data_IF_037855661751
#
_entry.id   IF_037855661751
#
_cell.length_a   1.000
_cell.length_b   1.000
_cell.length_c   1.000
_cell.angle_alpha   90.00
_cell.angle_beta   90.00
_cell.angle_gamma   90.00
#
_symmetry.space_group_name_H-M   'P 1'
#
loop_
_entity.id
_entity.type
_entity.pdbx_description
1 polymer ?
#
# COMPACT_ATOMS: atom_id res chain seq x y z
N UNK A 1 -1.02 -9.28 19.20
CA UNK A 1 -1.46 -10.48 19.18
C UNK A 1 -1.49 -10.65 20.58
N UNK A 2 -2.18 -10.74 21.32
CA UNK A 2 -2.14 -11.28 22.54
C UNK A 2 -1.55 -12.76 22.47
N UNK A 3 -0.16 -12.88 23.17
CA UNK A 3 -0.05 -14.28 23.49
C UNK A 3 -1.04 -14.71 24.08
N UNK A 4 -1.35 -16.27 23.94
CA UNK A 4 -2.03 -16.66 24.79
C UNK A 4 -1.14 -17.27 26.13
N UNK A 5 -1.61 -17.58 27.09
CA UNK A 5 -1.19 -18.41 28.19
C UNK A 5 -0.17 -19.03 28.11
N UNK A 6 -0.78 -20.10 27.53
CA UNK A 6 -0.07 -21.45 27.16
C UNK A 6 0.89 -21.64 26.05
N UNK A 7 0.86 -20.33 25.01
CA UNK A 7 1.51 -20.52 24.02
C UNK A 7 2.61 -19.40 23.50
N UNK A 8 3.71 -19.29 22.98
CA UNK A 8 4.09 -17.81 22.65
C UNK A 8 4.39 -18.27 21.35
N UNK A 9 4.40 -17.07 20.45
CA UNK A 9 4.65 -16.73 18.57
C UNK A 9 6.08 -16.06 18.64
N UNK A 10 7.02 -16.45 18.05
CA UNK A 10 8.15 -16.10 17.86
C UNK A 10 8.03 -15.92 15.89
N UNK A 11 8.41 -14.41 15.36
CA UNK A 11 8.61 -14.45 13.72
C UNK A 11 10.25 -14.07 13.96
N UNK A 12 10.78 -14.55 12.82
CA UNK A 12 11.71 -13.83 12.22
C UNK A 12 12.37 -13.66 11.07
N UNK A 13 12.42 -12.68 10.74
CA UNK A 13 12.19 -11.92 8.77
C UNK A 13 13.65 -11.51 8.87
N UNK A 14 13.88 -12.09 6.90
CA UNK A 14 15.80 -11.57 6.64
C UNK A 14 14.82 -10.75 5.84
N UNK A 15 15.58 -9.56 5.18
CA UNK A 15 15.46 -8.88 3.82
C UNK A 15 16.85 -8.45 3.32
N UNK A 16 17.00 -8.74 2.10
CA UNK A 16 18.22 -8.45 1.24
C UNK A 16 17.51 -8.07 0.06
N UNK A 17 18.25 -6.83 -0.09
CA UNK A 17 17.59 -6.24 -1.74
C UNK A 17 19.46 -5.77 -2.04
N UNK A 18 19.34 -5.54 -3.79
CA UNK A 18 20.61 -5.15 -4.18
C UNK A 18 19.95 -4.62 -5.27
N UNK A 19 20.87 -3.91 -6.10
CA UNK A 19 20.18 -3.67 -7.34
C UNK A 19 21.78 -2.26 -8.14
N UNK A 20 21.60 -2.80 -9.51
CA UNK A 20 22.65 -1.70 -10.40
C UNK A 20 21.76 -0.96 -11.05
N UNK A 21 22.07 0.54 -11.20
CA UNK A 21 21.44 1.60 -12.06
C UNK A 21 22.33 2.01 -12.96
N UNK A 22 22.18 2.15 -14.52
CA UNK A 22 22.75 2.81 -15.04
C UNK A 22 22.13 3.97 -15.81
N UNK A 23 22.18 4.78 -16.10
CA UNK A 23 22.04 6.30 -16.69
C UNK A 23 22.59 7.46 -17.27
N UNK A 24 22.21 7.74 -18.87
CA UNK A 24 23.16 8.36 -19.35
C UNK A 24 22.08 9.41 -20.19
N UNK A 25 22.35 10.53 -20.95
CA UNK A 25 22.37 11.09 -21.90
C UNK A 25 23.18 11.31 -22.94
N UNK A 26 22.86 11.34 -24.12
CA UNK A 26 23.11 11.10 -25.52
C UNK A 26 22.12 12.27 -26.36
N UNK A 27 22.84 12.39 -27.57
CA UNK A 27 22.10 13.36 -28.67
C UNK A 27 20.67 13.62 -28.75
N UNK A 28 19.94 11.90 -28.50
CA UNK A 28 18.77 11.50 -28.72
C UNK A 28 18.07 11.88 -26.85
N UNK A 29 18.64 11.99 -26.27
CA UNK A 29 17.69 11.79 -25.15
C UNK A 29 18.49 11.19 -23.97
N UNK A 30 17.26 10.73 -23.11
CA UNK A 30 18.00 10.01 -21.75
C UNK A 30 17.71 8.95 -21.56
N UNK A 31 18.40 7.69 -21.28
CA UNK A 31 17.75 6.33 -21.02
C UNK A 31 18.55 6.01 -19.22
N UNK A 32 17.72 5.04 -18.94
CA UNK A 32 17.87 5.04 -17.63
C UNK A 32 17.55 3.41 -17.83
N UNK A 33 18.81 2.37 -17.33
CA UNK A 33 18.75 1.13 -17.25
C UNK A 33 19.03 0.59 -15.69
N UNK A 34 18.03 -0.26 -15.41
CA UNK A 34 18.31 -1.38 -14.19
C UNK A 34 17.97 -2.29 -13.64
N UNK A 35 18.43 -3.49 -12.96
CA UNK A 35 18.45 -4.33 -12.52
C UNK A 35 18.56 -4.57 -10.67
N UNK A 36 17.53 -4.74 -10.36
CA UNK A 36 17.79 -5.47 -8.82
C UNK A 36 16.85 -6.56 -8.19
N UNK A 37 17.52 -7.34 -7.13
CA UNK A 37 17.45 -8.51 -6.71
C UNK A 37 16.91 -7.76 -5.27
N UNK A 38 15.38 -9.04 -5.03
CA UNK A 38 14.74 -8.80 -3.38
C UNK A 38 14.79 -10.04 -3.05
N UNK A 39 15.02 -10.73 -2.16
CA UNK A 39 15.08 -11.93 -1.00
C UNK A 39 14.28 -11.28 0.06
N UNK A 40 13.17 -11.72 0.84
CA UNK A 40 12.61 -12.09 2.01
C UNK A 40 12.36 -13.27 2.86
N UNK A 41 12.56 -13.89 3.97
CA UNK A 41 12.44 -15.26 4.43
C UNK A 41 11.73 -14.54 5.69
N UNK A 42 10.41 -15.21 5.98
CA UNK A 42 9.60 -14.81 7.34
C UNK A 42 9.61 -16.56 7.75
N UNK A 43 9.92 -16.23 8.75
CA UNK A 43 9.77 -17.98 9.65
C UNK A 43 9.07 -17.75 10.91
N UNK A 44 7.85 -18.47 10.85
CA UNK A 44 6.87 -18.09 12.08
C UNK A 44 6.50 -19.28 12.75
N UNK A 45 7.45 -19.56 14.03
CA UNK A 45 7.19 -20.87 15.11
C UNK A 45 6.15 -20.55 16.68
N UNK A 46 5.00 -21.41 16.90
CA UNK A 46 4.91 -21.21 17.86
C UNK A 46 4.87 -22.53 18.37
N UNK A 47 5.66 -22.29 20.31
CA UNK A 47 5.67 -22.89 21.03
C UNK A 47 4.97 -23.30 22.26
N UNK A 48 4.59 -24.09 22.56
CA UNK A 48 3.88 -24.69 24.11
C UNK A 48 5.11 -23.80 25.36
N UNK A 49 4.22 -23.37 26.00
CA UNK A 49 5.01 -22.31 26.93
C UNK A 49 6.02 -22.79 28.14
N UNK A 50 5.10 -24.20 28.71
CA UNK A 50 5.44 -25.10 29.61
C UNK A 50 6.55 -26.13 29.13
N UNK A 51 6.34 -26.63 28.17
CA UNK A 51 7.47 -27.56 27.31
C UNK A 51 8.08 -26.99 26.33
N UNK A 52 8.67 -25.81 25.92
CA UNK A 52 9.40 -25.01 25.17
C UNK A 52 9.29 -26.10 23.79
N UNK A 53 8.44 -26.98 23.63
CA UNK A 53 8.59 -27.90 22.15
C UNK A 53 7.42 -27.11 21.34
N UNK A 54 8.08 -26.96 20.10
CA UNK A 54 7.31 -26.70 18.85
C UNK A 54 5.81 -27.23 18.73
N UNK A 55 4.81 -26.14 18.66
CA UNK A 55 3.76 -26.88 18.17
C UNK A 55 3.30 -26.68 16.57
N UNK A 56 3.61 -25.28 16.51
CA UNK A 56 3.19 -25.17 14.89
C UNK A 56 4.52 -24.07 14.02
N UNK A 57 4.43 -24.30 13.07
CA UNK A 57 5.53 -23.40 11.99
C UNK A 57 4.94 -23.16 10.53
N UNK A 58 5.55 -22.39 10.65
CA UNK A 58 4.71 -21.64 9.01
C UNK A 58 6.30 -20.68 7.92
N UNK A 59 6.09 -21.25 7.13
CA UNK A 59 7.78 -20.58 7.01
C UNK A 59 6.90 -19.79 4.98
N UNK A 60 8.27 -18.71 4.88
CA UNK A 60 7.55 -17.95 3.38
C UNK A 60 9.07 -17.80 2.68
N UNK A 61 9.31 -18.19 1.49
CA UNK A 61 10.52 -17.16 1.11
C UNK A 61 9.90 -16.82 -0.12
N UNK A 62 10.47 -15.23 -0.49
CA UNK A 62 10.10 -14.88 -1.79
C UNK A 62 11.21 -14.27 -2.44
N UNK A 63 11.37 -14.46 -3.27
CA UNK A 63 12.12 -13.71 -4.47
C UNK A 63 11.87 -12.80 -5.59
N UNK A 64 12.36 -11.75 -5.68
CA UNK A 64 12.05 -11.12 -7.26
C UNK A 64 13.50 -10.63 -7.67
N UNK A 65 13.32 -10.93 -8.90
CA UNK A 65 14.27 -10.26 -10.35
C UNK A 65 13.67 -9.88 -11.15
N UNK A 66 14.09 -8.34 -11.13
CA UNK A 66 13.47 -7.11 -12.28
C UNK A 66 14.91 -6.72 -12.92
N UNK A 67 14.04 -6.66 -14.24
CA UNK A 67 15.05 -5.92 -15.63
C UNK A 67 14.02 -4.50 -15.77
N UNK A 68 14.34 -3.57 -15.60
CA UNK A 68 13.76 -2.47 -16.26
C UNK A 68 14.39 -1.67 -17.50
N UNK A 69 13.60 -1.07 -18.04
CA UNK A 69 14.72 -0.46 -18.94
C UNK A 69 13.69 0.76 -19.49
N UNK A 70 14.10 1.73 -19.89
CA UNK A 70 13.48 3.31 -20.28
C UNK A 70 14.29 4.12 -21.20
N UNK A 71 13.76 4.80 -22.30
CA UNK A 71 14.51 5.71 -23.03
C UNK A 71 13.55 6.71 -23.20
N UNK A 72 13.84 8.61 -23.37
CA UNK A 72 12.67 9.44 -23.10
C UNK A 72 13.57 10.48 -24.32
N UNK A 73 12.99 10.95 -25.61
CA UNK A 73 13.53 11.40 -26.88
C UNK A 73 12.64 12.37 -26.89
N UNK A 74 13.11 13.40 -27.08
CA UNK A 74 12.60 14.78 -28.10
C UNK A 74 12.65 14.59 -29.52
N UNK A 75 11.05 14.07 -29.84
CA UNK A 75 10.86 13.90 -30.99
C UNK A 75 10.43 14.85 -32.29
N UNK A 76 9.87 16.19 -31.58
CA UNK A 76 9.88 17.14 -32.02
C UNK A 76 9.95 18.64 -30.86
N UNK A 77 9.80 19.63 -31.00
CA UNK A 77 10.19 20.58 -30.05
C UNK A 77 9.30 20.78 -28.57
N UNK A 78 8.16 20.25 -29.21
CA UNK A 78 6.89 20.06 -28.16
C UNK A 78 6.76 18.64 -27.76
N UNK A 79 7.38 17.31 -28.14
CA UNK A 79 7.24 15.89 -27.82
C UNK A 79 8.00 15.45 -27.25
N UNK A 80 7.96 15.16 -26.02
CA UNK A 80 8.85 13.81 -25.38
C UNK A 80 8.58 12.96 -24.75
N UNK A 81 9.02 12.25 -26.15
CA UNK A 81 8.29 10.54 -26.34
C UNK A 81 9.50 9.46 -25.17
N UNK A 82 8.79 8.58 -24.48
CA UNK A 82 8.96 8.21 -23.56
C UNK A 82 8.87 6.40 -24.00
N UNK A 83 9.57 5.17 -24.20
CA UNK A 83 9.38 3.63 -24.32
C UNK A 83 10.71 3.33 -23.49
N UNK A 84 9.85 2.10 -22.75
CA UNK A 84 10.18 1.40 -21.99
C UNK A 84 9.60 0.09 -21.82
N UNK A 85 10.39 -1.21 -21.21
CA UNK A 85 10.32 -2.29 -20.52
C UNK A 85 10.54 -2.61 -20.18
N UNK A 86 9.70 -4.04 -18.89
CA UNK A 86 10.20 -4.11 -17.83
C UNK A 86 10.10 -6.16 -17.94
N UNK A 87 11.22 -6.68 -17.20
CA UNK A 87 11.05 -8.16 -17.24
C UNK A 87 10.90 -8.04 -15.56
N UNK A 88 10.13 -9.28 -14.93
CA UNK A 88 10.11 -9.50 -14.03
C UNK A 88 9.49 -10.92 -13.32
N UNK A 89 10.58 -11.62 -12.45
CA UNK A 89 10.23 -12.70 -11.68
C UNK A 89 10.42 -13.14 -10.48
N UNK A 90 9.26 -13.58 -10.18
CA UNK A 90 8.79 -13.83 -8.96
C UNK A 90 8.77 -15.33 -8.58
N UNK A 91 9.61 -15.76 -7.25
CA UNK A 91 9.66 -16.99 -6.92
C UNK A 91 9.33 -17.16 -5.08
N UNK A 92 8.18 -17.98 -5.27
CA UNK A 92 7.82 -17.49 -3.61
C UNK A 92 7.45 -19.52 -3.74
N UNK A 93 8.30 -19.68 -1.91
CA UNK A 93 8.03 -20.72 -1.68
C UNK A 93 6.51 -20.73 0.13
N UNK A 94 6.15 -21.42 0.28
CA UNK A 94 5.93 -21.28 1.82
C UNK A 94 5.13 -22.43 1.98
N UNK A 95 4.99 -23.13 3.58
CA UNK A 95 4.07 -23.61 3.79
C UNK A 95 2.68 -23.56 4.09
N UNK A 96 2.24 -22.67 3.43
CA UNK A 96 0.60 -22.47 3.20
C UNK A 96 0.19 -22.18 1.84
N UNK A 97 0.80 -22.78 0.65
CA UNK A 97 0.81 -22.72 -0.30
C UNK A 97 0.13 -24.19 -0.61
N UNK A 98 -0.72 -24.57 -1.63
CA UNK A 98 -0.60 -26.32 -2.10
C UNK A 98 1.03 -26.78 -2.47
N UNK A 99 1.47 -27.95 -2.23
CA UNK A 99 2.64 -27.81 -2.69
C UNK A 99 2.83 -29.73 -2.84
N UNK A 100 3.40 -30.44 -3.36
CA UNK A 100 3.93 -31.79 -3.90
C UNK A 100 4.90 -31.82 -2.54
N UNK A 101 5.65 -31.40 -2.04
CA UNK A 101 6.62 -31.32 -0.68
C UNK A 101 6.16 -31.14 0.56
N UNK A 102 7.09 -31.65 1.76
CA UNK A 102 6.50 -31.85 3.37
C UNK A 102 7.89 -30.91 3.72
N UNK A 103 7.78 -30.32 4.92
CA UNK A 103 8.79 -29.48 5.91
C UNK A 103 8.62 -30.27 7.21
N UNK A 104 9.75 -30.86 7.61
CA UNK A 104 9.55 -31.30 8.84
C UNK A 104 10.03 -30.36 9.64
N UNK A 105 10.15 -29.54 11.09
CA UNK A 105 11.06 -29.55 12.04
C UNK A 105 10.70 -29.43 13.48
N UNK A 106 11.32 -30.13 14.13
CA UNK A 106 10.77 -30.44 15.67
C UNK A 106 10.28 -31.35 15.10
N UNK A 107 9.74 -32.54 14.45
CA UNK A 107 8.54 -33.56 14.75
C UNK A 107 7.03 -32.72 14.46
N UNK A 108 6.72 -31.60 13.96
CA UNK A 108 5.85 -31.31 13.25
C UNK A 108 6.06 -31.18 11.77
N UNK A 109 5.16 -31.47 10.99
CA UNK A 109 5.42 -31.29 9.35
C UNK A 109 4.37 -30.77 9.13
N UNK A 110 4.53 -29.84 7.78
CA UNK A 110 3.99 -29.07 7.02
C UNK A 110 4.21 -29.59 5.57
N UNK A 111 3.24 -29.14 4.66
CA UNK A 111 3.10 -29.34 3.95
C UNK A 111 3.95 -27.76 3.43
N UNK A 112 4.84 -27.96 2.10
CA UNK A 112 5.35 -27.01 1.56
C UNK A 112 5.26 -27.05 -0.03
N UNK A 113 5.03 -25.85 -0.36
CA UNK A 113 4.43 -25.22 -1.81
C UNK A 113 5.61 -24.44 -2.24
N UNK A 114 5.72 -24.01 -3.73
CA UNK A 114 6.34 -23.58 -4.55
C UNK A 114 6.07 -22.78 -6.00
N UNK A 115 5.75 -21.52 -5.95
CA UNK A 115 5.03 -20.80 -7.38
C UNK A 115 6.39 -19.97 -7.89
N UNK A 116 6.24 -20.07 -9.21
CA UNK A 116 7.38 -18.89 -10.05
C UNK A 116 6.16 -18.28 -11.15
N UNK A 117 6.47 -16.95 -11.08
CA UNK A 117 5.65 -16.28 -12.26
C UNK A 117 6.73 -15.18 -13.18
N UNK A 118 6.65 -15.08 -13.97
CA UNK A 118 7.05 -14.29 -15.12
C UNK A 118 5.81 -13.52 -15.35
N UNK A 119 6.70 -12.01 -15.00
CA UNK A 119 6.52 -10.91 -15.83
C UNK A 119 6.85 -10.44 -17.14
N UNK A 120 6.42 -10.11 -18.13
CA UNK A 120 6.68 -8.62 -19.14
C UNK A 120 6.15 -7.41 -19.39
N UNK A 121 6.47 -6.94 -19.64
CA UNK A 121 5.76 -5.30 -19.73
C UNK A 121 6.42 -4.55 -20.98
N UNK A 122 5.48 -3.71 -21.80
CA UNK A 122 6.21 -3.32 -22.72
C UNK A 122 5.37 -1.52 -22.44
N UNK A 123 6.03 -0.06 -22.42
CA UNK A 123 5.09 1.02 -22.31
C UNK A 123 5.56 2.06 -23.13
N UNK A 124 4.44 2.98 -23.95
CA UNK A 124 5.03 4.33 -24.20
C UNK A 124 4.20 5.27 -24.02
N UNK A 125 4.86 6.55 -23.70
CA UNK A 125 4.37 7.74 -23.02
C UNK A 125 4.64 9.00 -23.73
N UNK A 126 3.64 9.83 -24.21
CA UNK A 126 4.38 11.13 -25.07
C UNK A 126 3.96 12.68 -23.69
N UNK A 127 4.81 13.26 -23.75
CA UNK A 127 4.46 14.55 -22.79
C UNK A 127 4.37 15.17 -24.07
N UNK A 128 3.18 15.80 -24.59
CA UNK A 128 2.88 17.08 -25.41
C UNK A 128 2.60 18.14 -25.03
N UNK A 129 3.24 19.43 -25.27
CA UNK A 129 3.68 20.65 -24.87
C UNK A 129 2.06 21.62 -26.01
N UNK A 130 1.42 21.36 -26.25
CA UNK A 130 0.35 21.90 -27.20
C UNK A 130 -0.15 23.46 -26.74
N UNK A 131 1.13 24.31 -27.12
CA UNK A 131 0.99 25.54 -27.29
C UNK A 131 1.60 26.28 -25.67
N UNK A 132 1.43 27.21 -25.33
CA UNK A 132 1.79 28.27 -24.33
C UNK A 132 1.10 27.30 -23.00
N UNK A 133 -0.07 26.78 -23.02
CA UNK A 133 -1.36 26.38 -22.40
C UNK A 133 -1.43 25.16 -21.52
N UNK A 134 -1.36 24.18 -22.35
CA UNK A 134 -2.03 23.06 -22.48
C UNK A 134 -0.57 22.13 -22.39
N UNK A 135 -0.16 20.94 -21.41
CA UNK A 135 0.44 19.61 -21.74
C UNK A 135 -0.44 18.38 -21.57
N UNK A 136 -0.14 17.36 -22.58
CA UNK A 136 -1.18 16.30 -22.61
C UNK A 136 -0.29 15.31 -22.37
N UNK A 137 -0.38 14.22 -21.76
CA UNK A 137 0.09 12.89 -21.46
C UNK A 137 -0.51 11.83 -21.74
N UNK A 138 -0.58 10.94 -23.06
CA UNK A 138 -1.13 10.01 -23.09
C UNK A 138 -0.03 8.76 -23.11
N UNK A 139 -0.69 7.49 -22.30
CA UNK A 139 0.56 6.55 -22.61
C UNK A 139 -0.54 5.26 -22.45
N UNK A 140 0.12 4.04 -22.66
CA UNK A 140 0.09 2.69 -23.33
C UNK A 140 1.04 1.85 -22.44
N UNK A 141 0.51 0.99 -21.97
CA UNK A 141 0.96 -0.09 -21.23
C UNK A 141 0.73 -1.29 -21.54
N UNK A 142 1.29 -2.54 -22.24
CA UNK A 142 0.86 -3.92 -22.26
C UNK A 142 1.54 -4.47 -21.40
N UNK A 143 0.75 -5.36 -20.37
CA UNK A 143 1.37 -6.72 -19.41
C UNK A 143 1.58 -7.48 -19.72
N UNK A 144 1.96 -8.99 -19.94
CA UNK A 144 1.53 -10.10 -19.87
C UNK A 144 2.45 -10.77 -18.15
N UNK A 145 1.87 -11.74 -18.19
CA UNK A 145 1.94 -12.81 -17.11
C UNK A 145 1.78 -14.24 -17.64
N UNK A 146 2.32 -15.48 -17.57
CA UNK A 146 2.26 -16.49 -17.60
C UNK A 146 1.17 -17.44 -17.30
N UNK A 147 0.90 -17.14 -15.70
CA UNK A 147 -0.41 -17.34 -16.03
C UNK A 147 -1.47 -16.91 -15.53
N UNK A 148 -1.85 -15.47 -15.73
CA UNK A 148 -2.90 -14.73 -16.56
C UNK A 148 -3.22 -13.88 -17.71
N UNK A 149 -2.02 -14.13 -18.68
CA UNK A 149 -2.28 -14.09 -19.78
C UNK A 149 -1.68 -12.22 -19.72
N UNK A 150 -2.10 -11.32 -20.92
CA UNK A 150 -2.22 -10.04 -21.01
C UNK A 150 -3.22 -8.71 -20.55
N UNK A 151 -2.86 -8.34 -20.06
CA UNK A 151 -3.37 -7.13 -19.89
C UNK A 151 -2.76 -5.76 -20.49
N UNK A 152 -3.73 -4.74 -21.15
CA UNK A 152 -3.59 -3.32 -21.30
C UNK A 152 -4.43 -1.94 -20.43
N UNK A 153 -3.39 -1.23 -20.15
CA UNK A 153 -3.93 -0.16 -19.80
C UNK A 153 -3.24 1.08 -20.27
N UNK A 154 -4.10 2.02 -20.29
CA UNK A 154 -3.90 3.43 -20.86
C UNK A 154 -4.39 4.39 -19.69
N UNK A 155 -3.80 5.61 -20.21
CA UNK A 155 -3.89 6.83 -19.22
C UNK A 155 -3.44 8.15 -20.16
N UNK A 156 -4.79 8.83 -20.01
CA UNK A 156 -4.47 10.58 -20.74
C UNK A 156 -4.43 11.20 -19.50
N UNK A 157 -3.34 11.97 -19.16
CA UNK A 157 -3.48 13.44 -17.99
C UNK A 157 -3.12 14.31 -18.89
N UNK A 158 -3.60 15.56 -18.50
CA UNK A 158 -3.93 16.82 -18.80
C UNK A 158 -3.52 17.94 -17.73
N UNK A 159 -2.91 19.00 -18.24
CA UNK A 159 -2.65 20.16 -17.50
C UNK A 159 -2.76 21.48 -18.40
N UNK A 160 -3.90 21.98 -18.06
CA UNK A 160 -4.22 23.40 -18.66
C UNK A 160 -3.92 24.88 -17.43
N UNK A 161 -2.91 25.67 -18.35
CA UNK A 161 -2.37 26.50 -17.26
C UNK A 161 -3.56 27.68 -17.84
N UNK A 162 -4.67 27.99 -16.70
CA UNK A 162 -5.81 29.45 -16.86
C UNK A 162 -4.95 30.65 -16.71
N UNK A 163 -3.92 30.64 -15.84
CA UNK A 163 -2.93 32.20 -15.79
C UNK A 163 -1.67 31.38 -14.71
N UNK A 164 -0.66 32.87 -14.84
CA UNK A 164 0.76 32.13 -14.09
C UNK A 164 0.46 32.00 -12.48
N UNK A 165 -0.86 32.00 -11.83
CA UNK A 165 -0.80 31.30 -10.60
C UNK A 165 -2.07 30.17 -10.92
N UNK A 166 -2.65 29.81 -11.66
CA UNK A 166 -3.58 28.62 -11.62
C UNK A 166 -3.86 28.02 -12.67
N UNK A 167 -3.74 26.64 -12.12
CA UNK A 167 -3.78 25.52 -13.42
C UNK A 167 -5.08 24.68 -12.90
N UNK A 168 -5.37 23.99 -13.61
CA UNK A 168 -6.47 22.85 -13.79
C UNK A 168 -5.62 21.83 -14.07
N UNK A 169 -6.36 20.53 -13.40
CA UNK A 169 -5.28 19.52 -14.14
C UNK A 169 -6.64 18.27 -14.26
N UNK A 170 -6.42 16.92 -15.12
CA UNK A 170 -7.56 15.94 -14.97
C UNK A 170 -6.83 14.83 -15.53
N UNK A 171 -6.54 13.52 -15.23
CA UNK A 171 -6.39 12.34 -15.57
C UNK A 171 -7.92 11.43 -15.64
N UNK A 172 -7.43 10.78 -16.64
CA UNK A 172 -8.29 9.36 -16.94
C UNK A 172 -7.20 8.16 -17.17
N UNK A 173 -8.07 7.15 -16.93
CA UNK A 173 -6.93 5.62 -17.04
C UNK A 173 -7.42 4.48 -16.09
N UNK A 174 -7.18 3.29 -16.73
CA UNK A 174 -7.02 2.06 -16.52
C UNK A 174 -6.06 1.75 -15.41
N UNK A 175 -6.06 0.81 -14.58
CA UNK A 175 -5.15 -0.07 -13.90
C UNK A 175 -5.80 -1.94 -13.60
N UNK A 176 -4.90 -2.15 -13.69
CA UNK A 176 -5.14 -3.96 -13.28
C UNK A 176 -4.17 -4.37 -11.59
N UNK A 177 -4.57 -5.03 -11.09
CA UNK A 177 -3.90 -6.00 -9.79
C UNK A 177 -3.81 -7.30 -10.45
N UNK A 178 -2.32 -7.97 -10.81
CA UNK A 178 -2.47 -9.39 -10.65
C UNK A 178 -2.61 -10.11 -9.57
N UNK A 179 -3.41 -11.12 -9.73
CA UNK A 179 -3.71 -12.19 -8.40
C UNK A 179 -2.18 -12.73 -7.89
N UNK A 180 -2.13 -13.10 -6.54
CA UNK A 180 -0.83 -13.41 -6.02
C UNK A 180 -0.49 -14.10 -5.82
N UNK A 181 0.53 -15.07 -5.96
CA UNK A 181 1.34 -16.60 -5.62
C UNK A 181 0.46 -17.02 -4.58
N UNK A 182 0.08 -16.31 -3.16
CA UNK A 182 -0.72 -16.65 -2.03
C UNK A 182 -2.35 -16.74 -2.42
N UNK A 183 -2.89 -15.54 -3.49
CA UNK A 183 -4.33 -15.51 -4.03
C UNK A 183 -4.47 -17.17 -4.51
N UNK A 184 -3.68 -17.58 -5.39
CA UNK A 184 -3.77 -18.51 -6.64
C UNK A 184 -3.67 -19.86 -5.51
N UNK A 185 -2.92 -20.05 -4.72
CA UNK A 185 -2.55 -21.52 -4.37
C UNK A 185 -2.21 -21.73 -2.95
N UNK A 186 -3.06 -20.74 -2.35
CA UNK A 186 -3.36 -21.21 -0.63
C UNK A 186 -3.80 -22.06 -0.35
N UNK A 187 -3.48 -22.92 0.52
CA UNK A 187 -3.79 -24.11 1.30
C UNK A 187 -3.78 -24.40 2.79
N UNK A 188 -4.41 -23.44 3.71
CA UNK A 188 -3.70 -23.41 5.27
C UNK A 188 -4.97 -23.90 6.08
N UNK A 189 -4.15 -24.59 6.69
CA UNK A 189 -5.34 -25.55 7.61
C UNK A 189 -4.94 -25.32 9.16
N UNK A 190 -5.97 -24.57 9.78
CA UNK A 190 -5.88 -24.29 10.93
C UNK A 190 -6.93 -24.39 11.91
N UNK A 191 -6.21 -24.87 13.57
CA UNK A 191 -7.67 -25.17 14.52
C UNK A 191 -7.23 -24.06 15.48
N UNK A 192 -7.91 -23.29 15.88
CA UNK A 192 -7.56 -22.01 17.19
C UNK A 192 -8.13 -22.33 18.40
N UNK A 193 -9.04 -23.18 18.42
CA UNK A 193 -9.99 -23.65 19.46
C UNK A 193 -10.32 -25.05 19.08
N UNK A 194 -10.69 -25.86 20.31
CA UNK A 194 -11.07 -27.32 19.82
C UNK A 194 -12.50 -27.14 19.66
N UNK A 195 -12.71 -27.91 18.22
CA UNK A 195 -14.00 -27.93 17.77
C UNK A 195 -14.45 -26.87 16.91
N UNK A 196 -13.09 -26.29 16.26
CA UNK A 196 -13.13 -25.18 15.43
C UNK A 196 -12.12 -25.84 14.37
N UNK A 197 -12.31 -25.60 13.11
CA UNK A 197 -11.52 -25.94 11.93
C UNK A 197 -11.54 -24.56 10.95
N UNK A 198 -10.38 -24.35 11.10
CA UNK A 198 -10.37 -23.51 9.37
C UNK A 198 -9.80 -23.83 8.19
N UNK A 199 -10.41 -24.16 7.00
CA UNK A 199 -9.45 -24.13 6.24
C UNK A 199 -9.48 -23.19 4.86
N UNK A 200 -8.47 -22.49 4.70
CA UNK A 200 -8.99 -21.37 3.30
C UNK A 200 -7.87 -21.63 2.43
N UNK A 201 -8.62 -21.95 0.88
CA UNK A 201 -7.98 -22.10 0.20
C UNK A 201 -7.34 -21.24 -1.43
N UNK A 202 -6.34 -21.12 -2.02
CA UNK A 202 -6.13 -19.94 -3.19
C UNK A 202 -7.62 -20.44 -4.08
N UNK A 203 -7.31 -20.06 -5.27
CA UNK A 203 -8.52 -20.19 -6.51
C UNK A 203 -7.39 -19.65 -7.93
N UNK A 204 -6.70 -20.55 -8.51
CA UNK A 204 -5.66 -20.73 -9.59
C UNK A 204 -6.87 -19.83 -10.80
N UNK A 205 -8.21 -20.04 -11.00
CA UNK A 205 -9.12 -19.26 -11.77
C UNK A 205 -9.28 -17.83 -11.74
N UNK A 206 -8.08 -17.34 -10.80
CA UNK A 206 -8.48 -16.00 -10.42
C UNK A 206 -8.07 -15.03 -11.80
N UNK A 207 -8.95 -13.74 -12.20
CA UNK A 207 -8.62 -13.35 -12.65
C UNK A 207 -7.92 -11.94 -12.30
N UNK A 208 -7.53 -10.82 -12.90
CA UNK A 208 -6.91 -9.56 -12.55
C UNK A 208 -8.20 -8.60 -12.01
N UNK A 209 -7.72 -7.77 -11.13
CA UNK A 209 -8.58 -6.61 -10.47
C UNK A 209 -8.52 -5.77 -11.33
N UNK A 210 -9.24 -5.12 -11.60
CA UNK A 210 -9.39 -3.76 -13.17
C UNK A 210 -9.95 -2.84 -12.55
N UNK A 211 -9.36 -1.66 -12.51
CA UNK A 211 -9.94 -0.45 -12.20
C UNK A 211 -9.61 0.60 -13.53
N UNK A 212 -10.87 0.98 -12.89
CA UNK A 212 -11.16 2.94 -14.19
C UNK A 212 -11.18 4.27 -13.11
N UNK A 213 -10.06 4.96 -13.19
CA UNK A 213 -9.97 5.84 -12.38
C UNK A 213 -10.02 7.08 -12.87
N UNK A 214 -10.89 8.40 -12.85
CA UNK A 214 -10.37 9.77 -13.22
C UNK A 214 -10.47 10.40 -11.75
N UNK A 215 -9.38 11.73 -12.41
CA UNK A 215 -9.33 12.65 -11.16
C UNK A 215 -9.38 13.88 -12.09
N UNK A 216 -10.18 15.35 -11.41
CA UNK A 216 -10.01 15.85 -12.03
C UNK A 216 -9.66 17.60 -10.50
N UNK A 217 -8.84 18.27 -10.68
CA UNK A 217 -8.67 18.97 -9.70
C UNK A 217 -8.53 20.62 -10.09
N UNK A 218 -8.28 21.75 -9.61
CA UNK A 218 -7.82 23.15 -9.51
C UNK A 218 -6.51 23.34 -8.64
N UNK A 219 -5.46 24.04 -8.74
CA UNK A 219 -4.36 24.01 -7.98
C UNK A 219 -4.14 25.63 -8.40
N UNK A 220 -4.03 26.21 -7.11
CA UNK A 220 -3.52 27.48 -7.24
C UNK A 220 -2.81 28.42 -6.57
N UNK A 221 -1.72 28.84 -6.95
CA UNK A 221 -0.65 29.81 -5.95
C UNK A 221 -0.48 31.51 -6.51
N UNK A 222 -0.85 32.05 -5.26
CA UNK A 222 -0.98 33.24 -5.31
C UNK A 222 0.30 33.58 -4.28
N UNK A 223 1.29 34.25 -4.33
CA UNK A 223 2.42 35.14 -2.94
C UNK A 223 2.81 34.07 -2.53
N UNK A 224 2.02 34.22 -1.35
CA UNK A 224 2.60 32.94 -0.02
C UNK A 224 1.56 32.03 0.43
N UNK A 225 0.51 31.96 -0.72
CA UNK A 225 -0.28 31.01 -0.62
C UNK A 225 -0.68 30.32 -1.64
N UNK A 226 -0.72 29.17 -1.50
CA UNK A 226 -1.21 28.15 -1.98
C UNK A 226 -2.08 27.17 -1.96
N UNK A 227 -2.86 26.62 -2.72
CA UNK A 227 -4.29 25.65 -2.86
C UNK A 227 -4.48 24.91 -3.66
N UNK A 228 -5.36 23.62 -3.28
CA UNK A 228 -5.51 22.83 -4.11
C UNK A 228 -6.52 22.01 -3.71
N UNK A 229 -7.65 21.62 -4.98
CA UNK A 229 -8.76 21.17 -4.88
C UNK A 229 -9.16 19.56 -5.93
N UNK A 230 -8.90 19.11 -5.54
CA UNK A 230 -9.04 17.85 -6.51
C UNK A 230 -10.63 16.51 -5.62
N UNK A 231 -11.24 16.16 -6.90
CA UNK A 231 -12.15 15.07 -7.04
C UNK A 231 -11.57 14.05 -7.54
N UNK A 232 -11.56 12.58 -7.42
CA UNK A 232 -11.64 11.62 -7.17
C UNK A 232 -12.63 10.65 -7.70
N UNK A 233 -12.43 9.33 -8.61
CA UNK A 233 -13.31 8.60 -8.57
C UNK A 233 -12.62 7.56 -9.46
N UNK A 234 -12.73 6.58 -8.45
CA UNK A 234 -12.17 5.24 -8.60
C UNK A 234 -13.27 3.55 -8.91
N UNK A 235 -13.52 3.55 -9.70
CA UNK A 235 -14.49 2.24 -10.10
C UNK A 235 -13.55 0.81 -10.31
N UNK A 236 -13.46 -0.29 -9.57
CA UNK A 236 -12.74 -1.26 -9.34
C UNK A 236 -13.97 -2.52 -9.40
N UNK A 237 -13.34 -3.11 -10.26
CA UNK A 237 -13.87 -5.04 -10.80
C UNK A 237 -13.35 -5.47 -10.39
N UNK A 238 -13.81 -7.18 -10.21
CA UNK A 238 -13.06 -8.24 -9.98
C UNK A 238 -12.66 -8.59 -8.74
N UNK A 239 -13.04 -7.35 -7.68
CA UNK A 239 -11.75 -7.39 -6.39
C UNK A 239 -11.69 -8.97 -5.88
N UNK A 240 -10.34 -9.17 -5.70
CA UNK A 240 -10.00 -10.53 -5.09
C UNK A 240 -10.61 -10.21 -3.58
N UNK A 241 -11.38 -11.47 -3.20
CA UNK A 241 -11.64 -11.35 -1.26
C UNK A 241 -12.31 -13.09 -1.41
N UNK A 242 -11.87 -13.11 -0.18
CA UNK A 242 -12.35 -14.34 0.35
C UNK A 242 -13.49 -14.53 1.14
N UNK A 243 -14.46 -15.50 0.27
CA UNK A 243 -16.05 -15.90 0.54
C UNK A 243 -15.57 -17.14 1.58
N UNK A 244 -16.38 -16.97 2.85
CA UNK A 244 -16.79 -18.31 4.29
C UNK A 244 -17.51 -18.64 4.31
N UNK A 245 -17.51 -19.98 4.05
CA UNK A 245 -18.92 -20.33 4.65
C UNK A 245 -18.47 -21.33 6.18
N UNK A 246 -19.47 -20.76 7.13
CA UNK A 246 -19.40 -22.09 8.07
C UNK A 246 -20.30 -22.83 8.24
N UNK A 247 -19.65 -24.11 8.31
CA UNK A 247 -20.56 -25.49 8.61
C UNK A 247 -20.57 -26.38 9.75
N UNK A 248 -21.66 -26.78 10.33
CA UNK A 248 -21.62 -27.76 11.48
C UNK A 248 -21.58 -28.57 11.05
N UNK A 249 -20.45 -29.58 11.48
CA UNK A 249 -20.35 -31.08 11.67
C UNK A 249 -20.95 -31.45 12.38
N UNK A 250 -21.93 -32.47 12.84
CA UNK A 250 -23.05 -33.20 13.66
C UNK A 250 -21.86 -34.13 14.04
N UNK A 251 -21.90 -34.31 15.82
CA UNK A 251 -21.35 -34.90 16.58
C UNK A 251 -21.35 -34.50 18.21
N UNK A 252 -20.57 -35.09 18.97
CA UNK A 252 -20.83 -34.50 20.22
C UNK A 252 -19.57 -34.04 21.12
N UNK A 253 -19.19 -32.86 21.46
CA UNK A 253 -19.43 -31.87 21.31
C UNK A 253 -19.32 -31.86 19.66
N UNK A 254 -20.66 -30.63 18.60
CA UNK A 254 -20.28 -30.70 17.45
C UNK A 254 -18.80 -29.51 16.81
N UNK A 255 -18.72 -30.15 15.65
CA UNK A 255 -17.25 -29.20 15.15
C UNK A 255 -17.98 -27.89 14.52
N UNK A 256 -17.15 -26.96 14.40
CA UNK A 256 -17.32 -26.29 13.28
C UNK A 256 -16.60 -26.14 12.37
N UNK A 257 -16.68 -25.65 11.24
CA UNK A 257 -15.43 -25.93 9.74
C UNK A 257 -16.01 -24.32 9.06
N UNK A 258 -15.16 -23.50 8.96
CA UNK A 258 -14.64 -22.54 8.86
C UNK A 258 -14.49 -22.95 6.81
N UNK A 259 -14.53 -22.74 6.16
CA UNK A 259 -14.39 -23.00 4.74
C UNK A 259 -14.17 -21.39 4.03
N UNK A 260 -12.79 -20.92 3.24
CA UNK A 260 -12.85 -19.81 2.60
C UNK A 260 -12.05 -20.47 1.38
N UNK A 261 -12.45 -19.38 0.39
CA UNK A 261 -11.88 -19.43 -0.66
C UNK A 261 -11.92 -17.85 -1.24
N UNK A 262 -10.36 -17.91 -2.49
CA UNK A 262 -10.13 -16.58 -2.82
C UNK A 262 -11.27 -16.88 -3.83
N UNK A 263 -11.95 -15.68 -4.60
CA UNK A 263 -13.14 -15.36 -5.56
C UNK A 263 -12.68 -14.05 -6.21
N UNK A 264 -13.19 -13.72 -7.01
CA UNK A 264 -13.31 -12.03 -7.56
C UNK A 264 -14.73 -11.95 -7.49
N UNK A 265 -15.04 -11.67 -6.33
CA UNK A 265 -16.55 -11.33 -6.17
C UNK A 265 -17.31 -10.24 -5.67
N UNK A 266 -16.59 -9.18 -5.93
CA UNK A 266 -16.87 -7.77 -5.42
C UNK A 266 -16.41 -6.38 -6.63
N UNK A 267 -17.57 -5.71 -6.84
CA UNK A 267 -17.71 -4.40 -7.77
C UNK A 267 -17.20 -3.52 -6.16
N UNK A 268 -16.60 -2.15 -6.43
CA UNK A 268 -16.44 -1.05 -5.75
C UNK A 268 -16.18 0.34 -6.53
N UNK A 269 -17.44 1.28 -5.66
CA UNK A 269 -16.78 2.40 -6.52
C UNK A 269 -16.29 3.07 -5.02
N UNK A 270 -14.75 3.91 -5.19
CA UNK A 270 -14.49 4.64 -4.46
C UNK A 270 -14.00 6.40 -5.10
N UNK A 271 -14.99 7.48 -4.47
CA UNK A 271 -14.71 8.66 -4.54
C UNK A 271 -14.66 9.30 -3.35
N UNK A 272 -14.54 10.34 -3.95
CA UNK A 272 -13.79 11.59 -2.35
C UNK A 272 -13.93 13.22 -3.34
N UNK A 273 -13.19 13.97 -2.42
CA UNK A 273 -12.86 15.40 -2.65
C UNK A 273 -11.48 15.05 -1.73
N UNK A 274 -10.77 16.06 -1.97
CA UNK A 274 -9.27 16.25 -1.29
C UNK A 274 -8.79 17.70 -1.35
N UNK A 275 -8.36 18.40 -0.45
CA UNK A 275 -8.24 19.69 0.11
C UNK A 275 -6.97 19.88 0.41
N UNK A 276 -6.06 20.62 -0.24
CA UNK A 276 -4.84 21.24 0.08
C UNK A 276 -4.80 22.82 0.63
N UNK A 277 -4.54 23.38 1.25
CA UNK A 277 -3.93 24.46 1.50
C UNK A 277 -2.40 25.12 2.45
N UNK A 278 -1.45 25.47 1.58
CA UNK A 278 -0.31 25.95 2.38
C UNK A 278 -0.25 27.71 2.46
N UNK A 279 -0.04 28.00 3.58
CA UNK A 279 0.68 29.41 4.06
C UNK A 279 1.76 29.96 4.82
N UNK A 280 2.88 30.97 3.61
CA UNK A 280 3.49 31.20 4.77
C UNK A 280 2.89 32.29 5.55
N UNK A 281 3.23 32.16 7.08
CA UNK A 281 2.90 33.38 7.58
C UNK A 281 4.09 34.39 7.64
N UNK A 282 5.21 33.89 7.06
CA UNK A 282 6.41 34.82 7.64
C UNK A 282 7.00 34.63 8.56
N UNK A 283 8.43 35.17 9.21
CA UNK A 283 9.44 34.99 10.07
C UNK A 283 9.62 33.67 10.54
N UNK A 284 9.62 32.52 8.88
CA UNK A 284 10.00 31.18 9.21
C UNK A 284 8.51 30.11 9.15
N UNK A 285 7.78 30.77 9.97
CA UNK A 285 6.30 30.14 10.27
C UNK A 285 5.66 29.72 8.94
N UNK A 286 4.91 28.61 8.85
CA UNK A 286 4.25 28.01 7.44
C UNK A 286 3.22 27.46 8.28
N UNK A 287 2.01 27.33 8.06
CA UNK A 287 0.21 26.55 7.99
C UNK A 287 0.44 25.90 6.69
N UNK A 288 0.29 24.58 7.17
CA UNK A 288 -0.57 23.41 6.04
C UNK A 288 -1.69 22.82 6.43
N UNK A 289 -2.79 22.75 5.65
CA UNK A 289 -3.59 22.07 6.27
C UNK A 289 -4.27 21.43 4.86
N UNK A 290 -4.68 20.07 5.45
CA UNK A 290 -5.23 18.89 4.59
C UNK A 290 -6.36 18.45 5.01
N UNK A 291 -7.59 18.05 3.95
CA UNK A 291 -8.61 17.40 4.28
C UNK A 291 -8.99 16.48 2.91
N UNK A 292 -9.09 14.86 3.37
CA UNK A 292 -10.10 13.81 2.73
C UNK A 292 -11.12 13.85 3.00
N UNK A 293 -12.47 14.04 1.83
CA UNK A 293 -13.35 12.96 2.37
C UNK A 293 -13.47 11.75 0.89
N UNK A 294 -13.86 10.85 2.04
CA UNK A 294 -14.13 9.65 0.96
C UNK A 294 -15.41 8.58 1.01
N UNK A 295 -16.20 8.37 0.12
CA UNK A 295 -17.23 7.58 0.13
C UNK A 295 -16.76 6.27 -0.93
N UNK A 296 -16.55 5.15 0.11
CA UNK A 296 -16.18 3.87 -0.61
C UNK A 296 -17.64 2.72 -0.12
N UNK A 297 -17.96 2.46 -1.29
CA UNK A 297 -19.21 1.41 -1.34
C UNK A 297 -18.80 -0.03 -1.98
N UNK A 298 -19.41 -0.62 -1.62
CA UNK A 298 -19.76 -2.13 -2.56
C UNK A 298 -20.72 -1.84 -3.84
N UNK A 299 -20.76 -1.86 -4.21
CA UNK A 299 -21.62 -1.72 -5.60
C UNK A 299 -22.78 -2.95 -5.69
N UNK A 300 -22.97 -4.20 -5.14
CA UNK A 300 -23.91 -4.73 -5.43
C UNK A 300 -24.75 -4.59 -4.14
N UNK A 301 -24.20 -4.42 -3.15
CA UNK A 301 -25.02 -3.90 -1.85
C UNK A 301 -25.69 -3.01 -1.23
N UNK A 302 -24.59 -1.35 -2.07
CA UNK A 302 -24.30 -0.36 -1.90
C UNK A 302 -24.05 -0.13 0.22
N UNK A 303 -23.56 -0.95 0.39
CA UNK A 303 -22.84 -1.05 1.75
C UNK A 303 -21.72 -0.01 1.92
N UNK A 304 -21.10 0.58 2.70
CA UNK A 304 -19.74 1.00 3.06
C UNK A 304 -18.92 0.15 3.60
N UNK A 305 -17.64 0.20 2.53
CA UNK A 305 -16.41 -0.61 2.61
C UNK A 305 -15.90 -0.53 4.14
N UNK A 306 -15.61 -1.20 4.60
CA UNK A 306 -14.72 -1.39 5.98
C UNK A 306 -13.28 -1.33 5.71
N UNK A 307 -12.70 -0.78 6.92
CA UNK A 307 -10.78 -0.82 6.65
C UNK A 307 -10.79 0.95 6.17
N UNK A 308 -11.45 1.75 6.00
CA UNK A 308 -11.72 3.00 5.51
C UNK A 308 -12.08 4.26 6.05
N UNK A 309 -11.19 5.26 6.23
CA UNK A 309 -12.40 6.53 7.09
C UNK A 309 -12.91 7.37 6.53
N UNK A 310 -14.14 8.12 6.19
CA UNK A 310 -15.19 8.85 5.52
C UNK A 310 -14.24 10.06 5.29
N UNK A 311 -13.10 10.42 6.97
CA UNK A 311 -12.88 12.07 6.99
C UNK A 311 -11.46 11.96 7.41
N UNK A 312 -10.62 12.24 6.34
CA UNK A 312 -9.06 12.42 7.14
C UNK A 312 -8.78 13.96 7.12
N UNK A 313 -8.43 14.47 8.08
CA UNK A 313 -7.89 15.98 8.14
C UNK A 313 -6.52 15.75 9.21
N UNK A 314 -5.69 16.65 8.07
CA UNK A 314 -4.28 17.28 8.90
C UNK A 314 -4.16 18.77 9.05
N UNK A 315 -3.83 19.64 10.23
CA UNK A 315 -3.63 20.54 10.39
C UNK A 315 -1.91 20.34 10.57
N UNK A 316 -0.82 21.57 10.21
CA UNK A 316 0.88 21.22 10.41
C UNK A 316 1.05 22.47 10.59
N UNK A 317 1.61 23.21 11.33
CA UNK A 317 2.22 24.21 11.45
C UNK A 317 3.98 23.89 11.84
N UNK A 318 4.56 24.68 10.92
CA UNK A 318 6.04 24.04 11.14
C UNK A 318 6.92 25.75 11.41
N UNK A 319 7.86 25.24 11.62
CA UNK A 319 8.82 26.90 12.03
C UNK A 319 10.40 26.68 11.41
N UNK A 320 10.74 26.96 10.68
CA UNK A 320 12.04 26.76 9.95
C UNK A 320 12.81 28.12 10.26
N UNK A 321 14.44 28.18 10.95
CA UNK A 321 15.34 29.12 11.00
C UNK A 321 16.53 28.55 10.59
N UNK A 322 17.02 28.89 9.42
CA UNK A 322 18.27 28.33 8.81
C UNK A 322 19.33 28.57 9.51
N UNK A 323 18.83 30.57 9.91
CA UNK A 323 20.18 30.92 10.31
C UNK A 323 20.44 30.44 11.41
N UNK A 324 19.92 30.00 12.57
CA UNK A 324 20.25 29.36 13.75
C UNK A 324 19.99 27.81 14.09
N UNK A 325 19.87 27.17 12.36
CA UNK A 325 19.38 25.80 12.43
C UNK A 325 18.29 25.21 13.00
N UNK A 326 17.60 26.00 13.45
CA UNK A 326 16.13 25.38 14.22
C UNK A 326 15.28 24.94 13.31
N UNK A 327 13.84 23.49 12.60
CA UNK A 327 13.54 23.34 12.48
C UNK A 327 12.27 22.81 12.87
N UNK A 328 11.11 22.93 13.62
CA UNK A 328 10.17 22.23 14.31
C UNK A 328 9.01 22.30 13.44
N UNK A 329 8.16 21.00 14.06
CA UNK A 329 6.73 20.51 13.24
C UNK A 329 5.96 20.19 14.54
N UNK A 330 5.11 20.73 14.54
CA UNK A 330 3.44 20.25 15.24
C UNK A 330 2.52 20.38 14.12
N UNK A 331 2.15 19.11 14.38
CA UNK A 331 0.77 18.62 13.57
C UNK A 331 -0.04 18.06 14.04
N UNK A 332 -1.32 18.09 13.89
CA UNK A 332 -2.95 17.64 14.10
C UNK A 332 -3.58 16.87 13.03
N UNK A 333 -3.40 15.34 13.00
CA UNK A 333 -4.27 14.65 12.25
C UNK A 333 -5.23 13.78 13.01
N UNK A 334 -6.57 13.96 12.36
CA UNK A 334 -7.93 13.70 12.73
C UNK A 334 -8.77 12.48 11.81
N UNK A 335 -9.12 11.70 12.19
CA UNK A 335 -10.02 10.58 11.77
C UNK A 335 -11.23 10.91 12.17
N UNK A 336 -11.60 10.19 11.15
CA UNK A 336 -13.51 10.32 11.42
C UNK A 336 -14.08 9.06 10.69
N UNK A 337 -14.89 8.96 11.30
CA UNK A 337 -16.29 7.66 10.31
C UNK A 337 -15.17 5.82 9.64
N UNK A 338 -14.32 5.91 10.12
CA UNK A 338 -13.73 4.77 10.35
C UNK A 338 -14.46 3.43 10.18
N UNK A 339 -15.29 2.97 9.79
CA UNK A 339 -15.90 1.52 9.33
C UNK A 339 -15.29 0.80 9.58
N UNK A 340 -15.64 -0.71 10.81
CA UNK A 340 -14.76 -1.89 10.83
C UNK A 340 -16.00 -2.82 11.78
N UNK A 341 -15.89 -4.18 11.36
CA UNK A 341 -16.82 -5.05 11.74
C UNK A 341 -15.99 -5.58 12.87
N UNK A 342 -16.82 -5.95 13.84
CA UNK A 342 -16.72 -6.45 15.39
C UNK A 342 -17.77 -7.21 15.27
N UNK A 343 -16.81 -8.64 16.08
CA UNK A 343 -18.23 -9.99 16.17
C UNK A 343 -18.62 -9.87 17.22
N UNK A 344 -19.88 -9.64 18.06
CA UNK A 344 -19.96 -9.59 19.50
C UNK A 344 -21.07 -11.27 19.05
N UNK A 345 -20.57 -12.39 19.96
CA UNK A 345 -21.20 -13.32 20.58
C UNK A 345 -21.75 -14.16 19.10
N UNK A 346 -22.05 -14.36 18.08
CA UNK A 346 -22.77 -14.70 17.28
C UNK A 346 -22.94 -13.47 15.48
N UNK A 347 -23.06 -12.41 15.75
CA UNK A 347 -23.45 -11.40 15.39
C UNK A 347 -22.47 -10.51 14.87
N UNK A 348 -21.67 -10.31 13.61
CA UNK A 348 -21.32 -8.97 12.71
C UNK A 348 -21.89 -7.78 12.92
N UNK A 349 -21.26 -6.82 13.64
CA UNK A 349 -21.80 -5.55 13.91
C UNK A 349 -20.77 -4.36 13.41
N UNK A 350 -21.41 -3.76 12.43
CA UNK A 350 -20.57 -2.82 11.86
C UNK A 350 -20.44 -1.45 13.00
N UNK A 351 -19.37 -0.80 13.40
CA UNK A 351 -19.50 0.75 14.29
C UNK A 351 -18.39 1.45 13.25
N UNK A 352 -18.49 2.58 13.58
CA UNK A 352 -17.66 3.81 13.13
C UNK A 352 -16.78 4.12 14.37
N UNK A 353 -14.95 4.25 13.99
CA UNK A 353 -14.16 4.89 14.94
C UNK A 353 -13.87 6.20 14.55
N UNK A 354 -13.31 7.24 15.47
CA UNK A 354 -12.42 8.01 15.31
C UNK A 354 -11.65 8.67 16.64
N UNK A 355 -10.33 9.07 15.42
CA UNK A 355 -9.05 9.28 16.54
C UNK A 355 -8.51 10.42 15.89
N UNK A 356 -8.18 11.08 17.10
CA UNK A 356 -7.46 12.85 16.81
C UNK A 356 -6.06 12.53 17.26
N UNK A 357 -5.12 12.46 16.36
CA UNK A 357 -3.70 12.67 17.35
C UNK A 357 -2.41 13.77 17.29
N UNK A 358 -2.00 14.51 18.17
CA UNK A 358 -1.14 15.53 17.86
C UNK A 358 0.49 15.17 18.44
N UNK A 359 1.16 15.44 17.61
CA UNK A 359 2.29 14.51 17.24
C UNK A 359 3.31 16.40 17.46
N UNK A 360 4.98 15.99 17.50
CA UNK A 360 5.61 16.92 17.46
C UNK A 360 7.34 16.56 17.08
N UNK A 361 7.66 17.14 16.59
CA UNK A 361 9.15 17.40 15.95
C UNK A 361 10.01 18.55 16.03
N UNK A 362 11.15 18.17 16.41
CA UNK A 362 12.35 19.85 16.57
C UNK A 362 13.67 19.09 16.16
N UNK A 363 13.97 19.87 15.46
CA UNK A 363 15.95 19.19 14.82
C UNK A 363 16.61 20.49 14.70
N UNK A 364 17.52 20.16 15.34
CA UNK A 364 18.51 21.14 15.78
C UNK A 364 20.11 20.94 14.40
N UNK A 365 19.83 21.42 13.95
CA UNK A 365 21.40 21.82 12.63
C UNK A 365 22.28 22.50 13.40
N UNK A 366 23.40 21.69 14.28
CA UNK A 366 24.48 22.35 14.80
C UNK A 366 25.72 23.40 13.70
N UNK A 367 26.24 22.33 12.36
CA UNK A 367 26.98 23.09 11.43
C UNK A 367 26.80 21.54 10.27
N UNK A 368 26.89 21.71 9.11
CA UNK A 368 27.05 20.94 7.68
C UNK A 368 26.88 19.40 8.46
N UNK A 369 27.69 19.11 9.58
CA UNK A 369 27.89 17.75 9.32
C UNK A 369 27.50 17.56 10.40
N UNK A 370 26.55 17.87 11.65
CA UNK A 370 26.19 17.61 12.41
C UNK A 370 24.81 18.16 12.91
N UNK A 371 23.64 17.05 12.89
CA UNK A 371 22.20 17.54 13.24
C UNK A 371 21.58 16.65 14.15
N UNK A 372 20.87 17.29 14.99
CA UNK A 372 19.40 16.39 16.14
C UNK A 372 18.37 16.09 15.63
N UNK A 373 17.56 15.55 16.63
CA UNK A 373 15.98 15.72 16.25
C UNK A 373 15.80 14.84 17.69
N UNK A 374 14.48 15.00 18.43
CA UNK A 374 13.69 14.80 19.28
C UNK A 374 12.36 15.26 18.79
N UNK A 375 11.30 14.03 19.13
CA UNK A 375 9.96 14.06 18.29
C UNK A 375 9.19 13.23 19.49
N UNK A 376 7.95 13.52 19.50
CA UNK A 376 6.63 12.60 20.45
C UNK A 376 5.83 12.35 19.04
N UNK A 377 5.26 11.17 19.30
CA UNK A 377 4.07 11.09 18.42
C UNK A 377 3.09 10.78 19.79
N UNK A 378 1.84 11.41 19.18
CA UNK A 378 0.74 10.96 19.98
C UNK A 378 0.80 11.68 21.22
N UNK A 379 1.07 13.11 21.63
CA UNK A 379 1.26 13.89 22.70
C UNK A 379 0.49 13.51 23.73
N UNK A 380 -0.73 13.36 23.95
CA UNK A 380 -1.54 12.96 24.72
C UNK A 380 -1.95 11.48 25.14
N UNK A 381 -1.27 10.28 24.37
CA UNK A 381 -1.16 8.94 24.78
C UNK A 381 -2.89 8.43 24.59
N UNK A 382 -3.32 8.75 23.39
CA UNK A 382 -4.93 8.49 23.10
C UNK A 382 -4.62 6.79 22.37
N UNK A 383 -5.22 5.96 22.56
CA UNK A 383 -5.63 4.51 21.99
C UNK A 383 -6.54 4.52 21.56
N UNK A 384 -6.36 3.47 20.61
CA UNK A 384 -7.65 3.11 19.75
C UNK A 384 -7.34 1.04 19.41
N UNK A 385 -7.90 0.28 19.73
CA UNK A 385 -8.11 -0.99 19.35
C UNK A 385 -8.50 -0.87 17.63
N UNK A 386 -9.38 0.01 17.63
CA UNK A 386 -10.36 -0.16 15.79
C UNK A 386 -9.52 -0.15 14.98
N UNK A 387 -8.43 1.13 15.21
CA UNK A 387 -7.32 1.92 14.68
C UNK A 387 -5.99 1.67 14.77
N UNK A 388 -5.76 0.07 15.64
CA UNK A 388 -4.32 -0.52 15.89
C UNK A 388 -3.14 0.74 16.31
N UNK A 389 -4.04 1.80 17.64
CA UNK A 389 -2.94 2.25 18.04
C UNK A 389 -2.43 2.59 19.56
N UNK A 390 -1.41 2.32 19.81
CA UNK A 390 -0.76 2.11 20.93
C UNK A 390 -0.11 2.79 22.28
N UNK A 391 -0.59 4.38 22.13
CA UNK A 391 -0.45 5.15 22.36
C UNK A 391 0.96 6.03 22.28
N UNK A 392 1.63 6.80 23.14
CA UNK A 392 2.46 7.17 23.19
C UNK A 392 3.99 6.94 22.35
N UNK A 393 4.55 7.81 21.55
CA UNK A 393 6.27 7.00 20.81
C UNK A 393 6.83 8.50 21.35
N UNK A 394 7.96 7.92 21.76
CA UNK A 394 9.24 8.85 21.70
C UNK A 394 10.33 8.75 20.83
N UNK A 395 11.08 9.92 19.69
CA UNK A 395 11.65 9.15 18.78
C UNK A 395 12.71 10.63 19.26
N UNK A 396 14.09 10.00 19.16
CA UNK A 396 15.32 10.81 19.04
C UNK A 396 16.38 10.37 17.71
N UNK A 397 17.36 10.55 17.48
CA UNK A 397 18.22 10.95 16.82
C UNK A 397 19.06 11.53 16.08
N UNK A 398 20.77 11.19 15.95
CA UNK A 398 21.63 12.00 15.47
C UNK A 398 22.02 11.90 14.07
N UNK A 399 22.30 12.50 13.17
CA UNK A 399 22.73 12.32 11.74
C UNK A 399 24.38 13.41 11.74
N UNK A 400 25.26 12.57 11.61
CA UNK A 400 26.93 13.23 10.87
C UNK A 400 26.85 12.49 9.91
N UNK A 401 27.75 13.75 9.10
CA UNK A 401 28.03 13.60 7.44
C UNK A 401 29.39 13.39 7.76
N UNK A 402 30.11 12.76 6.84
CA UNK A 402 31.33 12.87 7.01
C UNK A 402 32.02 13.21 5.51
#
# INVERSE_FOLDING_TARGET
>A
MKDSLTQGTSYDHDRFSTGVKYSGRDRRGDYELQTYYTYFDKNQRTRNRASGGLKSFDDMKYNSLIFDGRRSMQIAPNHLLTVGGEYRKEDYESTRIKGSHTKTLEGVTNQLGDSSMNFAALYVQDEWVAGSRWTVIPSVRWDYNDVFGSEVTGKLGTTYKINKGLRFKANIGTAYRAPTASELYFDWRHSPAAQVNVHIVGNPDLKPEKAFNFDVGVEGERGKTFGKLTYFHNKVEDLININTVMTIIPGFPPTRLMTGTYNNIEDATIQGVEFEAKQDLGSGFSLRGLYTYLDARDDQTNARLTGRARHKASLQLSYDDPRHGWNATLWQDWISGYRYAETIGRRTVYKDAALGLMNFVVTKKFNDQFSAYLGVDNIFNKESDALAYDGRIWRGGVRMTF
#
